data_IF_789070397190
#
_entry.id   IF_789070397190
#
_cell.length_a   1.000
_cell.length_b   1.000
_cell.length_c   1.000
_cell.angle_alpha   90.00
_cell.angle_beta   90.00
_cell.angle_gamma   90.00
#
_symmetry.space_group_name_H-M   'P 1'
#
loop_
_entity.id
_entity.type
_entity.pdbx_description
1 polymer ?
#
# COMPACT_ATOMS: atom_id res chain seq x y z
N UNK A 1 1.60 38.86 -39.48
CA UNK A 1 2.58 37.94 -39.76
C UNK A 1 3.77 38.60 -38.41
N UNK A 2 3.47 38.33 -37.12
CA UNK A 2 4.38 37.51 -36.11
C UNK A 2 3.57 36.30 -35.56
N UNK A 3 5.21 35.35 -35.67
CA UNK A 3 4.72 34.06 -35.34
C UNK A 3 5.44 34.02 -34.22
N UNK A 4 5.40 32.90 -33.57
CA UNK A 4 6.00 32.35 -32.74
C UNK A 4 6.42 32.76 -31.17
N UNK A 5 6.60 32.03 -30.15
CA UNK A 5 6.35 30.62 -29.87
C UNK A 5 6.08 30.17 -28.37
N UNK A 6 4.66 29.52 -28.10
CA UNK A 6 4.80 29.13 -26.95
C UNK A 6 5.25 28.02 -26.18
N UNK A 7 6.92 27.68 -25.73
CA UNK A 7 7.76 27.36 -24.91
C UNK A 7 6.71 26.20 -23.85
N UNK A 8 5.95 25.00 -24.70
CA UNK A 8 5.37 24.11 -23.70
C UNK A 8 6.69 23.64 -22.71
N UNK A 9 7.24 23.80 -21.80
CA UNK A 9 7.97 22.50 -21.23
C UNK A 9 7.41 21.62 -20.31
N UNK A 10 7.84 20.53 -21.45
CA UNK A 10 7.88 19.14 -21.09
C UNK A 10 8.02 18.27 -19.48
N UNK A 11 7.12 17.90 -18.86
CA UNK A 11 7.24 17.31 -17.64
C UNK A 11 8.25 16.58 -18.32
N UNK A 12 9.62 15.92 -17.53
CA UNK A 12 10.12 15.72 -17.73
C UNK A 12 10.34 14.68 -16.09
N UNK A 13 9.40 13.71 -16.27
CA UNK A 13 9.54 12.51 -15.42
C UNK A 13 10.68 11.67 -15.57
N UNK A 14 11.95 11.51 -14.90
CA UNK A 14 12.97 11.06 -14.78
C UNK A 14 12.56 9.08 -14.31
N UNK A 15 12.78 8.31 -15.65
CA UNK A 15 12.05 7.37 -14.72
C UNK A 15 13.25 6.16 -15.45
N UNK A 16 14.25 6.34 -14.60
CA UNK A 16 15.37 5.46 -14.56
C UNK A 16 14.52 3.60 -14.63
N UNK A 17 14.72 3.14 -15.85
CA UNK A 17 14.06 1.91 -16.05
C UNK A 17 15.53 0.66 -16.17
N UNK A 18 16.18 0.45 -15.80
CA UNK A 18 17.96 0.39 -15.99
C UNK A 18 17.71 -1.28 -16.20
N UNK A 19 16.38 -2.09 -15.93
CA UNK A 19 16.45 -3.34 -15.93
C UNK A 19 15.28 -3.77 -17.40
N UNK A 20 15.66 -4.59 -18.62
CA UNK A 20 14.48 -4.99 -19.55
C UNK A 20 13.68 -5.92 -18.72
N UNK A 21 12.72 -5.57 -18.23
CA UNK A 21 11.65 -6.46 -18.08
C UNK A 21 10.78 -6.74 -19.25
N UNK A 22 10.14 -8.23 -19.49
CA UNK A 22 8.56 -8.21 -20.75
C UNK A 22 9.69 -8.14 -21.96
N UNK A 23 10.75 -7.96 -22.06
CA UNK A 23 10.54 -7.69 -23.43
C UNK A 23 10.56 -8.81 -24.53
N UNK A 24 10.36 -9.67 -23.76
CA UNK A 24 9.22 -10.63 -24.83
C UNK A 24 8.08 -10.31 -25.22
N UNK A 25 7.64 -9.33 -24.53
CA UNK A 25 6.30 -8.58 -24.87
C UNK A 25 6.32 -7.12 -25.64
N UNK A 26 7.28 -6.79 -25.35
CA UNK A 26 7.34 -5.25 -26.35
C UNK A 26 8.49 -5.24 -27.40
N UNK A 27 9.01 -6.26 -27.54
CA UNK A 27 9.31 -6.46 -28.79
C UNK A 27 8.58 -7.39 -29.92
N UNK A 28 7.52 -7.45 -29.25
CA UNK A 28 6.23 -8.27 -30.49
C UNK A 28 5.96 -7.24 -31.59
N UNK A 29 5.72 -7.49 -32.89
CA UNK A 29 5.06 -6.88 -33.72
C UNK A 29 3.32 -6.86 -33.64
N UNK A 30 2.79 -6.99 -32.42
CA UNK A 30 1.21 -6.76 -32.51
C UNK A 30 1.23 -5.87 -31.21
N UNK A 31 -0.69 -5.96 -31.26
CA UNK A 31 -1.28 -4.72 -30.08
C UNK A 31 -0.93 -4.95 -28.76
N UNK A 32 -0.23 -5.80 -28.03
CA UNK A 32 -0.21 -6.09 -27.11
C UNK A 32 1.61 -5.56 -27.05
N UNK A 33 2.26 -5.35 -27.29
CA UNK A 33 3.48 -4.27 -27.43
C UNK A 33 3.31 -3.26 -27.18
N UNK A 34 2.30 -2.65 -28.49
CA UNK A 34 1.99 -1.33 -28.31
C UNK A 34 1.29 -0.87 -26.89
N UNK A 35 0.32 -2.17 -26.28
CA UNK A 35 -0.67 -1.48 -25.32
C UNK A 35 0.83 -1.40 -24.15
N UNK A 36 1.70 -2.44 -24.04
CA UNK A 36 2.67 -2.03 -22.80
C UNK A 36 4.00 -0.93 -22.69
N UNK A 37 4.03 -0.70 -23.94
CA UNK A 37 4.58 0.66 -24.04
C UNK A 37 3.87 1.73 -23.89
N UNK A 38 3.01 1.66 -24.31
CA UNK A 38 1.90 3.17 -23.93
C UNK A 38 1.26 2.96 -22.07
N UNK A 39 1.44 1.78 -21.47
CA UNK A 39 1.20 1.53 -20.30
C UNK A 39 2.62 1.91 -19.69
N UNK A 40 3.86 1.34 -19.89
CA UNK A 40 4.86 2.29 -19.20
C UNK A 40 5.22 3.53 -18.69
N UNK A 41 4.35 4.12 -19.90
CA UNK A 41 4.13 5.47 -19.69
C UNK A 41 3.11 6.21 -18.71
N UNK A 42 2.34 5.35 -18.22
CA UNK A 42 1.12 6.24 -18.25
C UNK A 42 0.68 5.36 -16.36
N UNK A 43 1.58 4.11 -16.10
CA UNK A 43 1.59 4.26 -15.03
C UNK A 43 2.74 3.34 -13.87
N UNK A 44 2.43 3.26 -13.15
CA UNK A 44 3.71 2.75 -11.86
C UNK A 44 4.36 1.40 -12.24
N UNK A 45 5.37 1.51 -12.49
CA UNK A 45 6.45 0.22 -12.66
C UNK A 45 5.55 -0.89 -11.92
N UNK A 46 5.67 -1.25 -10.90
CA UNK A 46 4.47 -2.50 -10.23
C UNK A 46 3.36 -2.68 -11.17
N UNK A 47 2.60 -1.90 -11.08
CA UNK A 47 1.18 -1.61 -12.31
C UNK A 47 2.03 -2.70 -13.14
N UNK A 48 2.89 -1.44 -13.93
CA UNK A 48 3.49 -2.30 -15.49
C UNK A 48 3.54 -3.44 -15.34
N UNK A 49 4.38 -3.87 -14.35
CA UNK A 49 4.85 -5.56 -14.18
C UNK A 49 3.58 -6.29 -13.55
N UNK A 50 3.17 -5.65 -13.32
CA UNK A 50 1.75 -6.90 -12.87
C UNK A 50 0.80 -7.17 -14.33
N UNK A 51 0.27 -6.04 -14.77
CA UNK A 51 0.29 -5.96 -16.36
C UNK A 51 0.76 -6.47 -17.07
N UNK A 52 2.35 -6.87 -17.37
CA UNK A 52 3.19 -7.61 -18.26
C UNK A 52 3.08 -8.72 -17.90
N UNK A 53 2.49 -9.59 -16.58
CA UNK A 53 2.59 -10.46 -16.22
C UNK A 53 1.39 -11.50 -16.43
N UNK A 54 0.49 -10.74 -16.70
CA UNK A 54 -1.04 -11.24 -17.16
C UNK A 54 -1.01 -11.61 -18.62
N UNK A 55 -0.38 -10.36 -19.19
CA UNK A 55 -0.03 -10.28 -21.15
C UNK A 55 0.22 -11.26 -21.24
N UNK A 56 2.08 -11.66 -20.48
CA UNK A 56 2.57 -12.53 -20.78
C UNK A 56 2.01 -13.98 -21.08
N UNK A 57 1.35 -14.19 -20.07
CA UNK A 57 0.11 -15.32 -20.14
C UNK A 57 -0.48 -15.34 -21.14
N UNK A 58 -1.62 -14.49 -21.41
CA UNK A 58 -2.31 -13.88 -22.48
C UNK A 58 -1.68 -14.30 -23.73
N UNK A 59 -0.71 -13.94 -24.17
CA UNK A 59 0.27 -14.17 -25.02
C UNK A 59 0.64 -15.53 -25.46
N UNK A 60 1.18 -16.07 -24.51
CA UNK A 60 1.51 -17.53 -24.35
C UNK A 60 0.29 -18.37 -25.02
N UNK A 61 -1.21 -18.06 -24.58
CA UNK A 61 -2.22 -19.12 -24.96
C UNK A 61 -2.75 -18.64 -25.97
N UNK A 62 -2.79 -17.22 -26.76
CA UNK A 62 -3.08 -17.04 -28.01
C UNK A 62 -1.85 -17.47 -28.95
N UNK A 63 -0.58 -17.50 -28.49
CA UNK A 63 0.11 -17.80 -29.66
C UNK A 63 0.37 -19.62 -29.50
N UNK A 64 -0.12 -20.00 -28.56
CA UNK A 64 -0.08 -21.77 -28.63
C UNK A 64 -1.68 -22.07 -29.57
N UNK A 65 -2.36 -21.25 -29.73
CA UNK A 65 -3.42 -21.96 -30.36
C UNK A 65 -3.43 -20.71 -31.66
N UNK A 66 -2.76 -20.03 -31.86
CA UNK A 66 -2.59 -19.49 -33.63
C UNK A 66 -4.00 -18.28 -33.67
N UNK A 67 -4.49 -17.62 -32.27
CA UNK A 67 -5.62 -16.50 -32.29
C UNK A 67 -4.68 -15.43 -32.47
N UNK A 68 -4.96 -14.37 -33.03
CA UNK A 68 -5.32 -13.11 -32.82
C UNK A 68 -5.95 -12.44 -31.79
N UNK A 69 -5.06 -11.41 -31.52
CA UNK A 69 -5.98 -10.15 -30.31
C UNK A 69 -7.26 -9.79 -31.01
N UNK A 70 -7.33 -9.59 -32.09
CA UNK A 70 -8.67 -9.23 -32.62
C UNK A 70 -9.65 -10.51 -33.35
N UNK A 71 -9.67 -11.44 -33.18
CA UNK A 71 -10.37 -12.56 -33.28
C UNK A 71 -10.82 -13.26 -32.19
N UNK A 72 -10.37 -12.72 -31.23
CA UNK A 72 -10.54 -13.58 -29.80
C UNK A 72 -11.77 -12.87 -29.09
N UNK A 73 -12.86 -14.10 -29.07
CA UNK A 73 -14.05 -14.53 -28.73
C UNK A 73 -14.84 -14.80 -27.59
N UNK A 74 -15.95 -14.87 -27.15
CA UNK A 74 -16.01 -15.57 -25.74
C UNK A 74 -16.15 -16.92 -25.44
N UNK A 75 -15.63 -17.79 -26.42
CA UNK A 75 -15.43 -19.45 -26.39
C UNK A 75 -13.88 -19.05 -26.15
N UNK A 76 -12.81 -18.42 -26.66
CA UNK A 76 -11.76 -18.42 -25.86
C UNK A 76 -11.33 -17.20 -24.59
N UNK A 77 -12.09 -16.34 -24.29
CA UNK A 77 -12.10 -16.28 -22.79
C UNK A 77 -12.31 -17.47 -21.92
N UNK A 78 -13.44 -18.08 -22.12
CA UNK A 78 -13.46 -19.10 -21.04
C UNK A 78 -12.47 -19.92 -21.04
N UNK A 79 -11.96 -20.60 -22.17
CA UNK A 79 -10.65 -21.13 -22.42
C UNK A 79 -9.47 -20.64 -21.84
N UNK A 80 -8.98 -19.40 -22.16
CA UNK A 80 -7.72 -18.91 -21.24
C UNK A 80 -8.25 -18.95 -20.07
N UNK A 81 -9.32 -18.62 -19.36
CA UNK A 81 -9.67 -18.59 -17.90
C UNK A 81 -9.09 -19.58 -17.10
N UNK A 82 -9.77 -21.26 -17.91
CA UNK A 82 -9.99 -22.23 -17.76
C UNK A 82 -7.96 -22.92 -17.97
N UNK A 83 -7.37 -22.53 -18.75
CA UNK A 83 -5.85 -22.57 -18.89
C UNK A 83 -5.52 -21.50 -17.69
N UNK A 84 -5.62 -20.86 -17.39
CA UNK A 84 -4.72 -20.11 -16.07
C UNK A 84 -5.37 -20.82 -14.74
N UNK A 85 -6.33 -21.57 -14.75
CA UNK A 85 -6.77 -22.09 -13.63
C UNK A 85 -6.20 -24.08 -13.37
N UNK A 86 -5.78 -24.08 -14.83
CA UNK A 86 -5.39 -25.49 -14.41
C UNK A 86 -3.67 -25.45 -14.11
N UNK A 87 -2.92 -24.39 -14.24
CA UNK A 87 -1.81 -23.71 -13.54
C UNK A 87 -1.65 -23.75 -12.31
N UNK A 88 -1.11 -25.30 -11.76
CA UNK A 88 -1.39 -25.24 -10.16
C UNK A 88 -0.14 -23.88 -9.16
N UNK A 89 0.65 -23.37 -9.78
CA UNK A 89 1.14 -22.06 -9.34
C UNK A 89 0.29 -20.83 -9.97
N UNK A 90 -0.71 -20.69 -9.91
CA UNK A 90 -1.98 -19.69 -9.95
C UNK A 90 -2.78 -19.55 -9.36
N UNK A 91 -3.56 -19.25 -8.22
CA UNK A 91 -4.68 -19.06 -7.22
C UNK A 91 -5.41 -18.48 -8.02
N UNK A 92 -6.96 -18.17 -7.86
CA UNK A 92 -8.33 -18.43 -8.37
C UNK A 92 -8.45 -16.87 -7.97
N UNK A 93 -7.92 -16.10 -7.24
CA UNK A 93 -7.55 -14.39 -6.78
C UNK A 93 -6.62 -13.67 -7.91
N UNK A 94 -5.86 -14.59 -8.21
CA UNK A 94 -4.86 -14.30 -9.50
C UNK A 94 -5.77 -14.43 -10.73
N UNK A 95 -5.80 -15.44 -10.79
CA UNK A 95 -6.53 -15.60 -12.27
C UNK A 95 -7.38 -14.42 -12.76
N UNK A 96 -8.18 -14.30 -11.55
CA UNK A 96 -9.50 -13.29 -11.98
C UNK A 96 -8.64 -11.73 -11.77
N UNK A 97 -6.96 -11.17 -11.01
CA UNK A 97 -6.51 -10.51 -11.12
C UNK A 97 -5.82 -10.31 -12.56
N UNK A 98 -5.47 -11.70 -13.08
CA UNK A 98 -5.07 -11.31 -14.70
C UNK A 98 -5.88 -11.00 -15.92
N UNK A 99 -7.25 -12.09 -15.28
CA UNK A 99 -8.07 -12.01 -16.43
C UNK A 99 -8.94 -10.78 -16.26
N UNK A 100 -8.90 -9.41 -15.36
CA UNK A 100 -8.85 -7.77 -15.12
C UNK A 100 -7.94 -7.33 -16.12
N UNK A 101 -6.55 -7.59 -15.84
CA UNK A 101 -5.73 -7.12 -16.32
C UNK A 101 -5.44 -7.26 -18.08
N UNK A 102 -6.23 -8.18 -18.92
CA UNK A 102 -6.24 -8.62 -20.26
C UNK A 102 -7.52 -7.72 -20.69
N UNK A 103 -8.48 -7.77 -19.57
CA UNK A 103 -10.11 -7.23 -20.11
C UNK A 103 -9.42 -5.58 -20.58
N UNK A 104 -8.33 -5.31 -19.23
CA UNK A 104 -8.29 -3.42 -19.49
C UNK A 104 -7.64 -3.31 -20.41
N UNK A 105 -7.03 -4.17 -21.67
CA UNK A 105 -6.33 -4.37 -22.42
C UNK A 105 -7.08 -3.77 -23.74
N UNK A 106 -7.89 -4.81 -23.66
CA UNK A 106 -8.98 -4.71 -24.78
C UNK A 106 -9.86 -3.54 -24.34
N UNK A 107 -10.20 -2.92 -23.42
CA UNK A 107 -10.73 -1.96 -22.85
C UNK A 107 -9.93 -0.90 -24.02
N UNK A 108 -8.98 -0.85 -23.68
CA UNK A 108 -7.87 0.48 -24.10
C UNK A 108 -7.82 0.41 -25.65
N UNK A 109 -7.61 -0.86 -26.09
CA UNK A 109 -7.12 -1.40 -27.58
C UNK A 109 -9.11 -0.44 -28.00
N UNK A 110 -10.10 -1.09 -27.64
CA UNK A 110 -11.37 -0.67 -28.49
C UNK A 110 -10.96 0.96 -28.50
N UNK A 111 -10.92 1.44 -27.40
CA UNK A 111 -10.78 3.12 -26.87
C UNK A 111 -10.35 3.59 -28.39
N UNK A 112 -9.96 2.90 -29.06
CA UNK A 112 -8.21 3.45 -29.81
C UNK A 112 -8.35 2.35 -31.36
N UNK A 113 -9.83 1.70 -31.66
CA UNK A 113 -9.75 1.44 -32.08
C UNK A 113 -10.26 2.28 -34.21
N UNK A 114 -9.53 3.31 -34.23
CA UNK A 114 -9.41 4.11 -35.72
C UNK A 114 -7.75 4.00 -35.40
N UNK A 115 -6.90 3.56 -34.65
CA UNK A 115 -5.34 3.63 -34.93
C UNK A 115 -5.62 2.48 -35.75
N UNK A 116 -4.41 2.09 -36.57
CA UNK A 116 -4.06 0.91 -37.75
C UNK A 116 -3.30 -0.24 -36.67
N UNK A 117 -3.15 -0.27 -35.46
CA UNK A 117 -2.82 -1.30 -34.49
C UNK A 117 -4.04 -1.93 -33.45
N UNK A 118 -5.11 -1.15 -33.42
CA UNK A 118 -6.21 -1.60 -32.84
C UNK A 118 -7.49 -2.06 -34.10
N UNK A 119 -7.07 -1.67 -34.87
CA UNK A 119 -8.46 -1.64 -35.83
C UNK A 119 -9.12 -2.86 -35.73
N UNK A 120 -8.54 -3.78 -35.65
CA UNK A 120 -9.24 -5.07 -35.40
C UNK A 120 -9.89 -5.38 -33.95
N UNK A 121 -9.81 -4.77 -33.33
CA UNK A 121 -10.41 -5.37 -31.65
C UNK A 121 -11.25 -4.46 -31.52
N UNK A 122 -12.81 -4.44 -31.52
CA UNK A 122 -13.87 -4.57 -31.67
C UNK A 122 -15.03 -4.88 -30.51
N UNK A 123 -14.25 -6.08 -29.62
CA UNK A 123 -15.01 -6.54 -28.92
C UNK A 123 -14.08 -7.32 -27.33
N UNK A 124 -15.01 -7.02 -26.02
CA UNK A 124 -13.91 -7.36 -24.69
C UNK A 124 -14.59 -8.62 -24.54
N UNK A 125 -14.05 -9.58 -24.82
CA UNK A 125 -14.45 -10.97 -24.51
C UNK A 125 -14.53 -11.39 -23.05
N UNK A 126 -13.43 -11.20 -22.88
CA UNK A 126 -12.69 -11.18 -21.43
C UNK A 126 -13.65 -10.77 -19.90
N UNK A 127 -13.89 -8.93 -20.79
CA UNK A 127 -15.03 -8.38 -19.77
C UNK A 127 -16.07 -8.97 -19.31
N UNK A 128 -16.37 -9.88 -20.19
CA UNK A 128 -18.12 -10.80 -20.08
C UNK A 128 -17.67 -12.09 -19.84
N UNK A 129 -16.80 -12.67 -19.50
CA UNK A 129 -16.36 -13.76 -18.84
C UNK A 129 -16.54 -13.28 -17.12
N UNK A 130 -15.87 -12.16 -17.01
CA UNK A 130 -15.45 -11.96 -15.72
C UNK A 130 -16.86 -10.98 -15.00
N UNK A 131 -18.03 -10.85 -15.99
CA UNK A 131 -19.20 -10.54 -15.62
C UNK A 131 -20.11 -11.51 -15.09
N UNK A 132 -20.24 -12.62 -16.28
CA UNK A 132 -21.42 -13.52 -16.52
C UNK A 132 -20.83 -14.79 -15.15
N UNK A 133 -19.13 -14.72 -15.43
CA UNK A 133 -18.43 -16.24 -14.10
C UNK A 133 -18.81 -16.10 -12.52
N UNK A 134 -19.34 -16.92 -11.82
CA UNK A 134 -19.56 -16.97 -10.82
C UNK A 134 -17.59 -16.87 -10.34
N UNK A 135 -17.03 -16.56 -9.88
CA UNK A 135 -15.96 -16.51 -9.35
C UNK A 135 -16.34 -16.99 -8.04
N UNK A 136 -15.38 -17.96 -7.68
CA UNK A 136 -14.75 -18.71 -6.83
C UNK A 136 -14.21 -17.72 -6.09
N UNK A 137 -14.65 -15.68 -5.43
CA UNK A 137 -14.01 -15.34 -4.68
C UNK A 137 -13.92 -16.36 -2.96
N UNK A 138 -12.97 -17.24 -3.12
CA UNK A 138 -13.30 -18.06 -1.98
C UNK A 138 -11.80 -17.06 -1.05
N UNK A 139 -11.99 -16.10 -0.63
CA UNK A 139 -12.11 -14.98 0.54
C UNK A 139 -12.88 -15.57 1.71
N UNK A 140 -12.39 -17.14 1.87
CA UNK A 140 -13.02 -17.90 3.39
C UNK A 140 -12.39 -16.66 4.41
N UNK A 141 -13.69 -15.59 4.68
CA UNK A 141 -14.19 -14.94 5.48
C UNK A 141 -13.89 -14.53 6.68
N UNK A 142 -13.91 -16.03 7.18
CA UNK A 142 -13.31 -16.56 8.49
C UNK A 142 -11.66 -16.12 9.08
N UNK A 143 -11.33 -14.41 9.03
CA UNK A 143 -10.68 -14.29 9.43
C UNK A 143 -10.66 -14.73 10.88
N UNK A 144 -8.99 -14.76 11.16
CA UNK A 144 -9.31 -15.09 12.56
C UNK A 144 -9.49 -13.81 13.51
N UNK A 145 -10.40 -14.70 14.36
CA UNK A 145 -10.84 -13.44 15.49
C UNK A 145 -10.06 -12.97 16.62
N UNK A 146 -9.44 -12.48 17.19
CA UNK A 146 -8.54 -12.44 17.80
C UNK A 146 -9.36 -11.56 18.85
N UNK A 147 -9.45 -11.60 20.20
CA UNK A 147 -9.71 -10.95 21.30
C UNK A 147 -9.13 -9.83 22.03
N UNK A 148 -9.73 -8.72 21.80
CA UNK A 148 -8.26 -7.37 22.65
C UNK A 148 -7.95 -8.35 23.80
N UNK A 149 -8.09 -8.94 24.88
CA UNK A 149 -7.28 -9.91 25.56
C UNK A 149 -6.21 -10.50 24.78
N UNK A 150 -6.34 -11.05 23.81
CA UNK A 150 -5.41 -11.75 23.14
C UNK A 150 -4.19 -11.14 22.70
N UNK A 151 -4.88 -10.04 22.36
CA UNK A 151 -3.76 -9.30 21.76
C UNK A 151 -3.04 -8.27 23.00
N UNK A 152 -3.88 -8.18 23.49
CA UNK A 152 -3.05 -7.66 24.73
C UNK A 152 -2.05 -8.32 25.31
N UNK A 153 -2.28 -9.42 25.73
CA UNK A 153 -1.45 -10.42 26.40
C UNK A 153 -0.12 -10.58 25.28
N UNK A 154 -0.06 -10.94 23.89
CA UNK A 154 0.77 -11.02 23.08
C UNK A 154 1.75 -10.17 23.03
N UNK A 155 1.41 -8.53 22.89
CA UNK A 155 1.66 -7.58 22.19
C UNK A 155 2.91 -7.17 24.32
N UNK A 156 2.18 -8.16 25.10
CA UNK A 156 3.06 -7.81 26.13
C UNK A 156 4.25 -8.00 26.44
N UNK A 157 3.90 -9.50 25.84
CA UNK A 157 5.16 -10.40 25.86
C UNK A 157 6.35 -10.15 24.91
N UNK A 158 6.28 -8.63 24.20
CA UNK A 158 7.59 -8.29 22.96
C UNK A 158 8.26 -7.73 23.55
N UNK A 159 9.98 -8.54 24.04
CA UNK A 159 10.95 -8.01 24.84
C UNK A 159 11.96 -6.98 23.95
N UNK A 160 11.52 -7.05 22.27
CA UNK A 160 12.00 -5.94 21.20
C UNK A 160 11.57 -4.84 21.10
N UNK A 161 11.69 -3.46 21.49
CA UNK A 161 11.65 -2.14 21.98
C UNK A 161 10.96 -1.40 20.90
N UNK A 162 12.18 -1.93 19.35
CA UNK A 162 11.51 -1.69 17.89
C UNK A 162 10.26 -2.16 17.89
N UNK A 163 9.76 -3.37 17.84
CA UNK A 163 9.08 -4.07 17.76
C UNK A 163 7.73 -3.98 18.49
N UNK A 164 7.76 -3.69 20.06
CA UNK A 164 6.83 -3.15 20.32
C UNK A 164 6.49 -1.56 19.90
N UNK A 165 7.02 -0.97 19.16
CA UNK A 165 6.98 0.56 18.90
C UNK A 165 6.16 0.42 17.37
N UNK A 166 6.63 -0.55 16.86
CA UNK A 166 5.72 -1.16 15.59
C UNK A 166 4.34 -1.69 15.99
N UNK A 167 4.29 -2.46 16.62
CA UNK A 167 3.15 -3.18 17.17
C UNK A 167 2.21 -2.00 17.51
N UNK A 168 2.37 -1.12 18.64
CA UNK A 168 2.13 0.04 19.14
C UNK A 168 1.23 0.86 17.86
N UNK A 169 2.52 1.50 17.46
CA UNK A 169 1.79 2.24 16.13
C UNK A 169 0.90 1.61 14.94
N UNK A 170 1.39 0.45 14.55
CA UNK A 170 0.04 -0.26 13.70
C UNK A 170 -1.31 -0.23 14.76
N UNK A 171 -1.38 -1.21 16.10
CA UNK A 171 -2.49 -1.38 16.44
C UNK A 171 -3.58 0.18 16.44
N UNK A 172 -2.95 0.68 17.37
CA UNK A 172 -3.19 2.04 17.79
C UNK A 172 -4.07 3.24 16.55
N UNK A 173 -3.38 3.08 15.80
CA UNK A 173 -3.39 4.43 14.66
C UNK A 173 -3.90 3.37 13.04
N UNK A 174 -3.78 1.82 12.81
CA UNK A 174 -4.29 1.83 11.99
C UNK A 174 -4.04 2.04 10.87
N UNK A 175 -2.72 2.48 10.62
CA UNK A 175 -1.74 2.59 9.32
C UNK A 175 -1.28 1.52 8.84
N UNK A 176 -1.27 1.75 7.61
CA UNK A 176 -0.36 1.29 6.45
C UNK A 176 1.27 0.85 6.94
N UNK A 177 2.05 -0.47 6.44
CA UNK A 177 3.32 -0.94 6.61
C UNK A 177 3.74 0.12 6.02
N UNK A 178 3.90 0.75 5.13
CA UNK A 178 4.68 1.95 4.17
C UNK A 178 4.38 2.96 5.16
N UNK A 179 3.22 3.69 5.28
CA UNK A 179 2.95 4.76 6.11
C UNK A 179 3.91 4.69 7.11
N UNK A 180 4.06 3.87 8.70
CA UNK A 180 4.92 3.77 9.39
C UNK A 180 6.32 3.80 8.99
N UNK A 181 6.76 3.26 8.07
CA UNK A 181 8.34 3.10 7.42
C UNK A 181 8.66 4.82 7.56
N UNK A 182 7.56 5.37 6.97
CA UNK A 182 7.85 6.59 5.98
C UNK A 182 8.07 8.12 6.98
N UNK A 183 7.43 7.52 8.35
CA UNK A 183 7.32 8.34 9.21
C UNK A 183 8.94 8.77 9.48
N UNK A 184 8.79 10.16 9.53
CA UNK A 184 10.30 11.23 10.27
C UNK A 184 10.07 11.81 11.82
N UNK A 185 11.00 11.95 12.33
CA UNK A 185 10.92 12.47 14.10
C UNK A 185 10.08 14.10 13.53
N UNK A 186 10.08 14.61 12.40
CA UNK A 186 9.15 16.07 11.99
C UNK A 186 7.45 15.78 12.32
N UNK A 187 7.43 14.44 11.31
CA UNK A 187 5.94 14.10 11.50
C UNK A 187 5.00 13.84 12.73
N UNK A 188 5.72 13.85 14.01
CA UNK A 188 5.07 13.53 15.31
C UNK A 188 5.49 15.09 16.40
N UNK A 189 4.31 15.32 17.14
CA UNK A 189 4.59 16.62 18.16
C UNK A 189 4.04 15.78 19.31
N UNK A 190 5.06 15.72 20.33
CA UNK A 190 4.67 14.75 21.62
C UNK A 190 5.04 16.32 22.83
N UNK A 191 3.67 16.49 23.57
CA UNK A 191 4.18 17.18 24.34
C UNK A 191 5.06 16.60 25.67
N UNK A 192 6.32 16.63 25.49
CA UNK A 192 6.92 15.93 26.94
C UNK A 192 8.25 16.80 26.56
N UNK A 193 8.78 17.25 27.76
CA UNK A 193 9.92 18.14 27.47
C UNK A 193 11.17 17.58 27.26
N UNK A 194 11.50 16.71 27.24
CA UNK A 194 13.08 15.63 27.17
C UNK A 194 12.33 15.35 25.46
N UNK A 195 11.39 15.21 24.72
CA UNK A 195 11.10 15.21 23.20
C UNK A 195 11.84 16.98 22.84
N UNK A 196 10.69 17.63 23.75
CA UNK A 196 11.24 18.82 23.07
C UNK A 196 12.56 19.54 22.82
N UNK A 197 13.17 19.20 23.98
CA UNK A 197 14.75 19.79 23.52
C UNK A 197 15.50 18.69 22.93
N UNK A 198 15.66 17.45 22.31
CA UNK A 198 16.17 16.37 22.09
C UNK A 198 16.51 15.83 20.49
N UNK A 199 14.67 16.43 20.13
CA UNK A 199 14.48 16.00 18.81
C UNK A 199 14.25 17.47 17.67
N UNK A 200 14.30 17.52 16.41
CA UNK A 200 13.94 18.73 15.83
C UNK A 200 12.45 18.44 15.80
N UNK A 201 12.05 19.64 15.69
CA UNK A 201 11.03 20.62 15.77
C UNK A 201 10.31 19.94 14.49
N UNK A 202 8.67 19.71 14.95
CA UNK A 202 8.03 19.16 13.72
C UNK A 202 7.52 20.02 12.82
N UNK A 203 6.64 19.24 11.84
CA UNK A 203 6.26 20.63 10.58
C UNK A 203 5.20 21.89 11.08
N UNK A 204 5.39 22.39 10.61
CA UNK A 204 4.18 23.76 10.95
C UNK A 204 3.19 23.32 11.16
N UNK A 205 2.34 22.44 10.31
CA UNK A 205 0.85 21.91 10.59
C UNK A 205 0.65 20.93 11.66
N UNK A 206 2.01 20.97 12.25
CA UNK A 206 1.80 19.79 13.54
C UNK A 206 2.16 20.73 15.10
N UNK A 207 2.61 22.48 14.81
CA UNK A 207 2.78 22.83 16.11
C UNK A 207 2.12 23.01 17.35
N UNK A 208 0.61 23.35 16.60
CA UNK A 208 -0.68 23.92 17.56
C UNK A 208 -1.21 22.31 18.10
N UNK A 209 -0.53 21.09 17.82
CA UNK A 209 -1.29 20.10 17.70
C UNK A 209 -0.28 19.17 18.95
N UNK A 210 -0.03 18.83 20.15
CA UNK A 210 0.22 18.50 20.93
C UNK A 210 -0.08 16.75 20.79
N UNK A 211 0.77 15.65 21.01
CA UNK A 211 0.75 14.12 20.95
C UNK A 211 0.20 13.90 19.71
N UNK A 212 0.64 14.29 18.84
CA UNK A 212 -0.21 14.02 17.23
C UNK A 212 0.86 13.95 16.26
N UNK A 213 0.24 12.45 15.81
CA UNK A 213 0.87 11.82 14.45
C UNK A 213 0.88 12.81 13.54
N UNK A 214 1.32 13.10 12.03
CA UNK A 214 0.86 13.41 10.65
C UNK A 214 1.66 12.42 9.80
N UNK A 215 0.25 11.35 9.32
CA UNK A 215 0.68 11.02 8.22
C UNK A 215 0.75 11.74 6.53
N UNK A 216 1.51 11.60 5.73
CA UNK A 216 1.66 12.39 4.75
C UNK A 216 0.93 11.67 3.75
N UNK A 217 -0.03 12.47 2.84
CA UNK A 217 -0.49 12.17 1.54
C UNK A 217 0.56 11.43 0.45
N UNK A 218 -0.46 11.17 -0.19
CA UNK A 218 0.81 10.23 -1.47
C UNK A 218 1.54 11.09 -2.37
N UNK A 219 0.63 12.67 -2.69
CA UNK A 219 0.94 13.43 -3.14
C UNK A 219 2.62 14.24 -2.51
N UNK A 220 2.75 13.83 -1.38
CA UNK A 220 3.86 14.21 -0.53
C UNK A 220 5.30 13.01 -0.58
N UNK A 221 4.35 11.87 -0.88
CA UNK A 221 5.39 10.34 -1.11
C UNK A 221 5.04 9.07 -1.60
N UNK A 222 5.90 9.75 -3.11
CA UNK A 222 5.80 8.42 -3.81
C UNK A 222 7.51 7.75 -3.80
N UNK A 223 7.41 6.58 -4.44
CA UNK A 223 8.81 6.07 -4.64
C UNK A 223 9.89 6.47 -5.85
N UNK A 224 11.29 6.82 -4.97
CA UNK A 224 12.20 7.81 -5.77
C UNK A 224 11.86 9.03 -5.53
N UNK A 225 10.90 9.66 -4.78
CA UNK A 225 10.93 11.43 -4.24
C UNK A 225 11.52 11.72 -3.25
N UNK A 226 12.64 12.56 -3.14
CA UNK A 226 13.66 12.78 -1.90
C UNK A 226 12.75 13.32 -1.34
N UNK A 227 12.53 13.22 0.04
CA UNK A 227 11.54 13.67 1.24
C UNK A 227 12.08 14.00 2.60
N UNK A 228 12.70 15.40 2.67
CA UNK A 228 13.64 15.60 4.14
C UNK A 228 15.23 15.10 3.87
N UNK A 229 15.15 14.99 2.59
CA UNK A 229 16.86 14.80 2.10
C UNK A 229 17.10 13.28 1.95
N UNK A 230 16.00 12.56 1.84
CA UNK A 230 16.25 11.02 1.81
C UNK A 230 14.88 10.54 0.74
N UNK A 231 15.65 9.94 -0.40
CA UNK A 231 14.98 8.90 -1.26
C UNK A 231 13.73 8.07 -0.77
N UNK A 232 12.81 8.12 -0.87
CA UNK A 232 11.92 7.14 -0.15
C UNK A 232 11.29 5.98 -1.47
N UNK A 233 11.73 5.01 -0.77
CA UNK A 233 11.55 3.48 -0.94
C UNK A 233 10.55 2.79 -1.21
N UNK A 234 9.57 3.61 -0.30
CA UNK A 234 7.93 3.11 -0.41
C UNK A 234 6.68 4.02 -0.44
N UNK A 235 6.02 3.76 -1.01
CA UNK A 235 4.95 5.00 -1.55
C UNK A 235 3.52 5.25 -0.39
N UNK A 236 3.26 6.73 0.05
CA UNK A 236 1.87 6.08 0.52
C UNK A 236 0.95 6.12 -0.39
N UNK A 237 -0.28 5.92 0.07
CA UNK A 237 -1.60 5.85 -0.92
C UNK A 237 -2.61 6.81 -0.41
N UNK A 238 -2.71 6.87 0.64
CA UNK A 238 -3.78 7.59 1.02
C UNK A 238 -3.64 8.99 0.55
N UNK A 239 -4.72 9.47 -0.14
CA UNK A 239 -4.93 10.95 -0.64
C UNK A 239 -5.11 12.24 -0.58
N UNK A 240 -5.15 11.82 1.46
CA UNK A 240 -4.88 13.44 2.00
C UNK A 240 -3.78 13.21 3.43
N UNK A 241 -3.42 13.91 3.67
CA UNK A 241 -2.60 14.63 5.23
C UNK A 241 -3.47 14.08 5.91
N UNK A 242 -2.75 13.40 7.55
CA UNK A 242 -4.07 12.67 8.58
C UNK A 242 -3.44 12.87 9.31
N UNK A 243 -4.07 13.81 10.78
CA UNK A 243 -3.70 13.62 11.91
C UNK A 243 -4.21 13.07 12.87
N UNK A 244 -3.04 11.84 13.24
CA UNK A 244 -3.55 10.48 14.10
C UNK A 244 -3.45 10.87 15.56
N UNK A 245 -4.15 11.85 16.95
CA UNK A 245 -3.99 11.51 18.38
C UNK A 245 -2.92 10.63 18.56
N UNK A 246 -2.50 10.91 19.39
CA UNK A 246 -1.46 9.77 20.26
C UNK A 246 -1.97 9.42 21.98
N UNK A 247 -2.63 8.23 22.07
CA UNK A 247 -2.68 8.22 23.52
C UNK A 247 -1.44 7.71 24.32
N UNK A 248 -1.53 8.14 25.91
CA UNK A 248 -0.46 7.89 26.70
C UNK A 248 0.63 6.82 26.40
N UNK A 249 -0.52 5.67 26.28
CA UNK A 249 0.45 4.19 26.18
C UNK A 249 1.13 4.29 25.23
N UNK A 250 0.83 4.92 23.45
CA UNK A 250 1.59 5.14 22.45
C UNK A 250 2.60 6.24 22.82
N UNK A 251 2.59 7.16 23.45
CA UNK A 251 3.15 8.22 23.92
C UNK A 251 4.58 7.71 24.65
N UNK A 252 4.13 6.96 25.90
CA UNK A 252 5.16 5.96 26.73
C UNK A 252 5.91 4.75 25.82
N UNK A 253 5.36 4.11 24.90
CA UNK A 253 6.36 3.59 23.66
C UNK A 253 7.39 4.04 22.79
N UNK A 254 7.12 5.12 22.45
CA UNK A 254 7.53 6.11 21.63
C UNK A 254 8.84 6.57 22.29
N UNK A 255 8.58 7.54 23.75
CA UNK A 255 9.50 7.92 24.24
C UNK A 255 10.26 6.75 24.65
N UNK A 256 9.78 5.43 24.87
CA UNK A 256 10.57 4.19 25.10
C UNK A 256 11.92 4.11 24.18
N UNK A 257 11.29 3.86 23.40
CA UNK A 257 11.90 3.54 21.62
C UNK A 257 13.23 4.98 21.60
N UNK A 258 12.58 5.61 21.46
CA UNK A 258 13.23 7.18 21.31
C UNK A 258 14.83 7.42 22.35
N UNK A 259 14.66 6.92 23.23
CA UNK A 259 15.51 6.70 24.25
C UNK A 259 16.87 5.43 23.49
N UNK A 260 16.32 4.65 22.73
CA UNK A 260 17.41 3.47 22.20
C UNK A 260 17.45 3.79 20.97
N UNK A 261 16.66 4.37 20.30
CA UNK A 261 16.85 4.47 19.12
C UNK A 261 18.22 4.62 18.37
N UNK A 262 19.20 3.88 17.69
CA UNK A 262 19.98 3.88 17.18
C UNK A 262 20.07 5.50 16.23
N UNK A 263 21.13 6.66 16.44
CA UNK A 263 21.25 7.41 15.78
C UNK A 263 21.17 7.14 14.22
N UNK A 264 19.98 8.16 13.55
CA UNK A 264 20.07 8.20 11.87
C UNK A 264 21.17 8.71 11.25
N UNK A 265 21.35 7.59 10.36
CA UNK A 265 22.71 8.55 9.39
C UNK A 265 21.85 9.56 8.29
N UNK A 266 20.74 9.45 8.05
CA UNK A 266 19.83 9.84 7.14
C UNK A 266 19.33 11.51 7.41
N UNK A 267 19.57 12.27 6.56
CA UNK A 267 18.73 13.85 7.27
C UNK A 267 17.32 13.85 7.62
N UNK A 268 16.78 13.19 7.13
CA UNK A 268 15.28 12.57 7.22
C UNK A 268 15.19 12.66 8.77
N UNK A 269 15.89 12.34 9.57
CA UNK A 269 15.46 11.57 11.08
C UNK A 269 14.29 10.48 10.98
N UNK A 270 14.67 9.52 10.21
CA UNK A 270 13.58 8.29 10.30
C UNK A 270 12.95 8.20 11.91
N UNK A 271 11.78 8.21 12.15
CA UNK A 271 11.24 7.71 13.58
C UNK A 271 11.88 6.47 14.15
N UNK A 272 11.31 5.37 13.09
CA UNK A 272 11.70 4.07 13.04
C UNK A 272 13.05 3.95 12.37
N UNK A 273 14.81 3.40 12.79
CA UNK A 273 15.36 2.86 12.51
C UNK A 273 15.35 1.59 12.77
N UNK A 274 16.72 0.71 12.00
CA UNK A 274 16.88 -0.56 11.85
C UNK A 274 18.08 -0.57 13.31
N UNK A 275 17.82 -1.97 13.81
CA UNK A 275 18.60 -2.27 15.50
C UNK A 275 19.26 -3.23 14.73
N UNK A 276 19.63 -3.23 13.56
CA UNK A 276 20.88 -4.68 12.98
C UNK A 276 20.73 -4.34 11.70
N UNK A 277 22.23 -4.74 11.15
CA UNK A 277 22.42 -4.69 10.00
C UNK A 277 21.81 -5.83 8.86
N UNK A 278 21.43 -5.54 8.03
CA UNK A 278 21.10 -6.16 6.52
C UNK A 278 22.30 -6.31 5.56
N UNK A 279 22.03 -7.32 4.58
CA UNK A 279 23.04 -7.31 3.12
C UNK A 279 22.90 -5.77 2.56
N UNK A 280 22.22 -4.81 2.82
CA UNK A 280 22.86 -3.28 2.07
C UNK A 280 22.36 -2.30 2.93
N UNK A 281 22.16 -2.59 4.74
CA UNK A 281 21.63 -1.82 5.20
C UNK A 281 22.12 -2.06 6.69
N UNK A 282 22.41 -0.80 7.62
CA UNK A 282 22.94 -1.30 8.48
C UNK A 282 21.87 -0.48 9.75
N UNK A 283 22.31 -0.62 10.88
CA UNK A 283 21.55 0.24 12.56
C UNK A 283 21.85 1.56 12.39
N UNK A 284 20.35 2.18 12.33
CA UNK A 284 20.05 3.68 12.08
C UNK A 284 19.55 3.74 10.47
N UNK A 285 19.74 3.22 10.05
CA UNK A 285 18.99 3.42 8.58
C UNK A 285 17.24 3.05 8.66
N UNK A 286 16.69 3.78 7.69
CA UNK A 286 15.02 3.56 7.61
C UNK A 286 14.69 2.22 7.71
N UNK A 287 13.41 2.03 8.13
CA UNK A 287 12.97 0.83 7.87
C UNK A 287 12.07 0.94 6.74
N UNK A 288 12.06 -0.23 5.50
CA UNK A 288 11.29 -0.42 4.66
C UNK A 288 9.84 -1.05 5.29
N UNK A 289 9.19 -1.19 4.19
CA UNK A 289 7.61 -1.91 4.69
C UNK A 289 7.30 -2.93 4.46
N UNK A 290 8.78 -3.88 3.89
CA UNK A 290 8.86 -5.39 3.88
C UNK A 290 9.37 -5.63 5.12
N UNK A 291 9.91 -4.82 5.97
CA UNK A 291 10.89 -5.41 6.96
C UNK A 291 9.68 -5.32 8.02
N UNK A 292 8.84 -4.05 8.18
CA UNK A 292 7.90 -4.15 8.87
C UNK A 292 6.96 -5.62 8.84
N UNK A 293 6.57 -6.14 7.78
CA UNK A 293 5.82 -7.16 7.22
C UNK A 293 6.58 -8.54 8.05
N UNK A 294 7.37 -8.76 8.04
CA UNK A 294 8.72 -9.59 8.30
C UNK A 294 8.78 -9.39 9.62
N UNK A 295 8.89 -8.52 10.52
CA UNK A 295 9.06 -8.55 12.15
C UNK A 295 7.47 -8.90 12.64
N UNK A 296 6.33 -8.58 11.66
CA UNK A 296 5.04 -8.90 12.15
C UNK A 296 4.71 -9.90 11.98
N UNK A 297 5.30 -10.91 10.76
CA UNK A 297 5.49 -12.19 10.84
C UNK A 297 5.78 -12.87 11.35
N UNK A 298 7.02 -12.64 11.71
CA UNK A 298 7.53 -13.51 12.68
C UNK A 298 7.22 -13.50 14.23
N UNK A 299 6.73 -11.96 14.47
CA UNK A 299 5.48 -11.81 15.97
C UNK A 299 5.01 -12.80 15.72
N UNK A 300 3.76 -12.93 14.68
CA UNK A 300 2.58 -13.63 14.44
C UNK A 300 3.19 -15.16 14.93
N UNK A 301 3.74 -15.43 14.36
CA UNK A 301 4.01 -17.11 13.96
C UNK A 301 4.74 -17.22 15.29
N UNK A 302 5.18 -16.79 16.51
CA UNK A 302 5.31 -17.21 17.42
C UNK A 302 4.02 -17.35 18.21
N UNK A 303 3.11 -16.42 18.03
CA UNK A 303 1.92 -16.91 18.74
C UNK A 303 0.92 -17.75 18.12
N UNK A 304 1.79 -18.55 16.92
CA UNK A 304 0.79 -19.26 16.44
C UNK A 304 -0.46 -18.60 15.53
N UNK A 305 0.17 -17.66 15.11
CA UNK A 305 -0.89 -16.80 14.19
C UNK A 305 -0.56 -16.25 12.96
N UNK A 306 0.25 -16.77 12.34
CA UNK A 306 0.91 -16.79 11.68
C UNK A 306 1.26 -18.66 10.47
N UNK A 307 0.72 -19.07 9.44
CA UNK A 307 1.02 -19.98 8.90
C UNK A 307 1.27 -19.91 7.27
N UNK A 308 2.62 -20.27 7.01
CA UNK A 308 3.17 -20.08 5.61
C UNK A 308 1.60 -21.13 4.71
N UNK A 309 1.18 -21.81 5.06
CA UNK A 309 -0.30 -22.84 4.56
C UNK A 309 -1.12 -22.32 4.88
N UNK A 310 -1.70 -21.40 5.94
CA UNK A 310 -2.65 -20.57 6.11
C UNK A 310 -3.05 -19.35 4.96
N UNK A 311 -4.16 -19.20 4.82
CA UNK A 311 -4.58 -18.14 3.88
C UNK A 311 -4.37 -16.65 4.58
N UNK A 312 -3.92 -15.77 3.76
CA UNK A 312 -3.71 -14.38 3.70
C UNK A 312 -4.74 -13.50 4.73
N UNK A 313 -5.99 -13.86 4.88
CA UNK A 313 -7.10 -13.51 5.96
C UNK A 313 -7.24 -14.33 7.08
N UNK A 314 -6.60 -15.23 7.35
CA UNK A 314 -6.12 -15.93 8.85
C UNK A 314 -4.90 -15.74 9.28
N UNK A 315 -4.38 -15.18 8.70
CA UNK A 315 -2.93 -14.71 9.11
C UNK A 315 -3.15 -12.94 9.59
N UNK A 316 -2.06 -13.46 11.32
CA UNK A 316 -2.03 -11.88 11.67
C UNK A 316 -0.72 -11.18 10.76
N UNK A 317 -1.14 -9.76 9.81
CA UNK A 317 -0.54 -9.37 8.95
C UNK A 317 -0.53 -7.85 9.79
N UNK A 318 0.63 -6.83 9.04
CA UNK A 318 0.41 -5.29 9.49
C UNK A 318 -0.96 -5.02 8.88
N UNK A 319 -1.59 -6.05 7.96
CA UNK A 319 -2.83 -5.29 7.21
C UNK A 319 -4.04 -5.68 8.28
N UNK A 320 -3.94 -7.52 9.52
CA UNK A 320 -4.68 -7.24 10.27
C UNK A 320 -5.02 -6.45 11.10
N UNK A 321 -4.15 -5.30 11.68
CA UNK A 321 -3.95 -4.58 12.77
C UNK A 321 -5.04 -3.05 11.99
N UNK A 322 -4.81 -3.37 10.99
CA UNK A 322 -5.93 -2.03 10.61
C UNK A 322 -7.36 -2.55 10.54
N UNK A 323 -7.84 -4.31 10.16
CA UNK A 323 -8.78 -4.73 10.19
C UNK A 323 -9.44 -4.58 12.16
N UNK A 324 -7.91 -4.89 12.85
CA UNK A 324 -8.63 -5.03 14.37
C UNK A 324 -8.93 -3.72 14.78
N UNK A 325 -8.19 -2.47 14.61
CA UNK A 325 -8.45 -1.32 14.94
C UNK A 325 -9.93 -1.02 14.12
N UNK A 326 -10.02 -1.23 12.89
CA UNK A 326 -11.59 -0.76 12.42
C UNK A 326 -12.52 -1.64 13.44
N UNK A 327 -12.22 -3.05 13.63
CA UNK A 327 -13.51 -3.46 14.53
C UNK A 327 -13.41 -2.92 16.06
N UNK A 328 -12.26 -3.48 16.50
CA UNK A 328 -12.21 -2.91 18.02
C UNK A 328 -12.58 -1.28 18.18
N UNK A 329 -12.07 -0.25 17.76
CA UNK A 329 -12.43 1.24 17.62
C UNK A 329 -13.70 1.41 16.94
N UNK A 330 -13.84 0.91 15.65
CA UNK A 330 -15.69 1.21 15.11
C UNK A 330 -16.36 0.93 16.51
N UNK A 331 -16.32 -0.74 16.84
CA UNK A 331 -17.37 -1.08 18.19
C UNK A 331 -17.57 0.34 19.54
N UNK A 332 -17.06 1.05 19.65
CA UNK A 332 -16.72 2.05 20.14
C UNK A 332 -16.94 3.39 19.93
N UNK A 333 -16.66 3.82 18.80
CA UNK A 333 -17.02 5.07 18.14
C UNK A 333 -18.60 5.48 18.33
N UNK A 334 -19.04 4.16 17.45
CA UNK A 334 -20.29 4.09 16.36
C UNK A 334 -19.88 5.17 15.18
N UNK A 335 -18.57 5.78 15.03
CA UNK A 335 -18.57 6.83 13.83
C UNK A 335 -17.92 6.07 12.81
N UNK A 336 -18.45 5.39 12.15
CA UNK A 336 -17.84 4.97 10.88
C UNK A 336 -16.59 5.76 9.88
N UNK A 337 -17.06 7.63 9.98
CA UNK A 337 -16.47 8.29 9.57
C UNK A 337 -15.29 8.30 10.01
N UNK A 338 -15.20 8.46 11.12
CA UNK A 338 -13.92 8.37 11.36
C UNK A 338 -13.11 7.56 11.81
N UNK A 339 -13.47 6.15 11.89
CA UNK A 339 -12.65 4.70 11.49
C UNK A 339 -12.30 4.87 9.61
N UNK A 340 -12.94 5.74 8.98
CA UNK A 340 -12.48 6.11 7.57
C UNK A 340 -10.92 7.27 7.43
N UNK A 341 -11.61 7.69 8.07
CA UNK A 341 -10.26 9.02 8.65
C UNK A 341 -9.37 8.49 8.52
N UNK A 342 -9.08 8.00 9.72
CA UNK A 342 -7.60 7.36 10.58
C UNK A 342 -7.01 6.07 9.27
N UNK A 343 -8.01 5.47 8.56
CA UNK A 343 -7.51 4.41 7.47
C UNK A 343 -7.19 5.01 6.22
N UNK A 344 -7.44 6.32 5.96
CA UNK A 344 -6.94 7.30 5.00
C UNK A 344 -7.56 6.79 3.77
N UNK A 345 -9.17 6.32 4.13
CA UNK A 345 -9.87 5.44 3.38
C UNK A 345 -10.52 6.90 2.36
N UNK A 346 -10.79 6.47 0.84
CA UNK A 346 -11.55 7.29 0.08
C UNK A 346 -13.20 7.72 0.79
N UNK A 347 -13.40 9.16 0.78
CA UNK A 347 -15.06 9.59 0.56
C UNK A 347 -15.21 11.04 1.21
N UNK A 348 -16.17 12.23 0.63
CA UNK A 348 -16.28 12.67 0.59
C UNK A 348 -16.83 14.08 1.60
N UNK A 349 -16.97 13.27 2.90
CA UNK A 349 -17.06 13.88 3.75
C UNK A 349 -16.06 14.09 4.96
N UNK A 350 -14.83 14.37 4.48
CA UNK A 350 -13.61 14.18 5.68
C UNK A 350 -13.11 15.38 6.05
N UNK A 351 -13.72 16.46 5.21
CA UNK A 351 -13.39 18.07 5.55
C UNK A 351 -13.62 18.84 6.86
N UNK A 352 -14.61 18.27 7.32
CA UNK A 352 -15.04 18.59 8.63
C UNK A 352 -14.54 18.31 9.50
N UNK A 353 -13.71 17.30 9.60
CA UNK A 353 -12.87 16.25 10.91
C UNK A 353 -11.63 17.31 10.68
N UNK A 354 -10.97 17.95 9.51
CA UNK A 354 -10.28 18.43 9.56
C UNK A 354 -10.10 19.94 9.84
N UNK A 355 -11.14 20.15 9.75
CA UNK A 355 -11.75 21.82 10.60
C UNK A 355 -11.87 21.18 11.95
N UNK A 356 -12.50 20.69 12.31
CA UNK A 356 -13.13 20.30 13.57
C UNK A 356 -12.01 19.04 14.39
N UNK A 357 -10.76 19.12 13.74
CA UNK A 357 -10.12 18.53 14.33
C UNK A 357 -10.13 17.89 16.19
N UNK A 358 -10.01 18.80 16.84
CA UNK A 358 -10.26 18.30 18.15
C UNK A 358 -11.51 17.54 18.84
N UNK A 359 -12.43 18.50 18.49
CA UNK A 359 -13.38 18.08 18.68
C UNK A 359 -14.53 16.72 17.88
N UNK A 360 -13.69 16.50 16.44
CA UNK A 360 -14.44 15.31 15.76
C UNK A 360 -13.19 14.18 15.16
N UNK A 361 -11.74 14.18 15.74
CA UNK A 361 -10.89 13.31 15.79
C UNK A 361 -10.69 13.05 17.14
N UNK A 362 -9.65 14.56 17.67
CA UNK A 362 -8.89 13.90 18.83
C UNK A 362 -9.90 13.03 20.16
N UNK A 363 -10.86 14.25 20.46
CA UNK A 363 -11.74 13.75 21.79
C UNK A 363 -12.33 12.31 21.66
N UNK A 364 -12.75 12.01 20.50
CA UNK A 364 -13.51 10.89 20.45
C UNK A 364 -12.70 9.36 20.15
N UNK A 365 -11.56 9.83 19.41
CA UNK A 365 -10.17 8.75 19.41
C UNK A 365 -10.17 8.75 21.38
N UNK A 366 -9.51 9.66 21.66
CA UNK A 366 -9.44 9.48 23.03
C UNK A 366 -9.81 8.49 24.10
N UNK A 367 -10.99 9.07 24.00
CA UNK A 367 -12.05 8.46 24.80
C UNK A 367 -12.26 6.70 23.84
N UNK A 368 -12.19 6.21 22.85
CA UNK A 368 -12.57 5.08 22.47
C UNK A 368 -11.71 4.11 21.99
N UNK A 369 -10.35 4.42 22.09
CA UNK A 369 -8.95 3.93 21.87
C UNK A 369 -9.03 2.79 22.73
N UNK A 370 -8.92 1.56 22.68
CA UNK A 370 -9.02 0.77 23.21
C UNK A 370 -7.22 0.59 24.21
N UNK A 371 -7.12 0.21 25.59
CA UNK A 371 -6.33 0.01 26.28
C UNK A 371 -4.92 -1.27 26.03
N UNK A 372 -3.87 -0.95 25.45
CA UNK A 372 -2.74 -2.36 25.92
C UNK A 372 -2.27 -3.00 26.92
N UNK A 373 -2.25 -1.93 27.73
CA UNK A 373 -1.27 -1.61 29.01
C UNK A 373 -2.33 -1.61 30.29
#
# INVERSE_FOLDING_TARGET
MIGDDKDEAEDDYPNQWTSPGYTDLTDRDDEIAAYMENRKRSVRRKTWRQSGTALRHFAEFIDERGIKPGDFNDDDAEDFINWLEAKDSIKDSTVKSYAGSVAHFYDYAMRRQRSETYSDINYNAIALVLEDRTWNDDRTTERRDLSLKQMREAILSVNHPLLLCILMLLIKTGMRASELANLDMRDINLDHHWFKEHFPECRKNLEDRPDTLYIAPRSEIEVGDVVNGEERKDPNKRARGTYVPIDKETKAVILLWLAIRPPSRSPAEPLLTLTVPGSSTIPGDRLRADYIWDQVSDWAEAQGWWDADATLESNVSPHYFRHFFRTVFGARTDDQLLVKYFRGDKGDAMEDYMHYWESHVREPYLQAIYKIF
#
